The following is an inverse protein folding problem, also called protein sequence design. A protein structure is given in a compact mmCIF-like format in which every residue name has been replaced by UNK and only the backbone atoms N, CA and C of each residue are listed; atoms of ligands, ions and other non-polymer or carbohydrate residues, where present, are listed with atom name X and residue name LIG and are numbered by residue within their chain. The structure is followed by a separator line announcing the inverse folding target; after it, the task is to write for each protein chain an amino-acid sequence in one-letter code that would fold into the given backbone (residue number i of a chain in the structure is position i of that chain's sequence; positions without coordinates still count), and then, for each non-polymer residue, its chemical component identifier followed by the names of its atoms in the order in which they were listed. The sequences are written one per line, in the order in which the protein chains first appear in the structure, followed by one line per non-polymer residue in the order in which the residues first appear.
data_IF_762075050391
#
_entry.id   IF_762075050391
#
_cell.length_a   1.000
_cell.length_b   1.000
_cell.length_c   1.000
_cell.angle_alpha   90.00
_cell.angle_beta   90.00
_cell.angle_gamma   90.00
#
_symmetry.space_group_name_H-M   'P 1'
#
loop_
_entity.id
_entity.type
_entity.pdbx_description
1 polymer ?
#
# COMPACT_ATOMS: atom_id res chain seq x y z
N UNK A 1 13.14 6.88 -15.25
CA UNK A 1 12.95 8.04 -13.80
C UNK A 1 10.92 8.57 -14.80
N UNK A 2 10.52 8.30 -14.34
CA UNK A 2 8.87 8.78 -14.55
C UNK A 2 8.68 9.99 -13.70
N UNK A 3 8.75 11.25 -13.93
CA UNK A 3 8.12 12.67 -13.19
C UNK A 3 6.65 12.28 -13.05
N UNK A 4 6.48 11.45 -11.66
CA UNK A 4 4.74 11.64 -11.40
C UNK A 4 4.66 13.41 -11.28
N UNK A 5 3.60 13.93 -12.00
CA UNK A 5 2.89 14.70 -11.85
C UNK A 5 1.60 14.60 -10.50
N UNK A 6 1.90 14.09 -9.42
CA UNK A 6 1.28 14.13 -8.23
C UNK A 6 0.29 15.12 -8.30
N UNK A 7 -1.09 14.69 -8.31
CA UNK A 7 -2.06 15.76 -7.93
C UNK A 7 -2.04 16.38 -6.48
N UNK A 8 -2.13 16.94 -6.21
CA UNK A 8 -2.31 17.54 -4.74
C UNK A 8 -3.04 17.03 -3.64
N UNK A 9 -3.41 16.00 -4.05
CA UNK A 9 -3.91 15.35 -2.84
C UNK A 9 -3.27 13.99 -2.71
N UNK A 10 -2.49 13.35 -1.20
CA UNK A 10 -2.31 12.28 -0.85
C UNK A 10 -4.04 12.01 0.29
N UNK A 11 -4.05 10.84 0.75
CA UNK A 11 -4.84 10.47 1.64
C UNK A 11 -4.27 9.19 2.27
N UNK A 12 -4.49 9.56 3.72
CA UNK A 12 -4.21 7.95 4.22
C UNK A 12 -5.29 6.42 4.43
N UNK A 13 -4.65 5.67 4.51
CA UNK A 13 -5.57 4.34 5.04
C UNK A 13 -5.43 3.41 5.74
N UNK A 14 -6.20 3.15 6.48
CA UNK A 14 -5.72 2.66 8.20
C UNK A 14 -6.30 1.23 8.06
N UNK A 15 -6.31 0.46 8.58
CA UNK A 15 -6.42 -1.06 9.65
C UNK A 15 -6.14 -1.04 11.14
N UNK A 16 -7.55 -0.68 11.83
CA UNK A 16 -6.68 -0.08 13.29
C UNK A 16 -7.37 -1.55 14.33
N UNK A 17 -7.36 -2.34 13.98
CA UNK A 17 -7.89 -3.88 14.91
C UNK A 17 -7.22 -4.32 16.02
N UNK A 18 -8.02 -4.70 17.20
CA UNK A 18 -6.97 -4.92 18.17
C UNK A 18 -5.72 -4.20 18.57
N UNK A 19 -4.47 -5.20 17.95
CA UNK A 19 -2.74 -4.81 18.93
C UNK A 19 -2.52 -3.75 17.65
N UNK A 20 -3.11 -3.76 15.86
CA UNK A 20 -2.60 -3.52 14.22
C UNK A 20 -2.91 -2.56 14.56
N UNK A 21 -2.07 -1.45 13.94
CA UNK A 21 -2.19 -0.27 13.46
C UNK A 21 -1.17 -0.02 12.28
N UNK A 22 -1.97 -0.39 11.37
CA UNK A 22 -1.22 -0.39 9.69
C UNK A 22 -1.97 0.55 8.93
N UNK A 23 -1.24 1.28 8.20
CA UNK A 23 -1.02 2.66 7.57
C UNK A 23 -0.71 2.08 5.90
N UNK A 24 -1.07 2.81 5.11
CA UNK A 24 -0.63 3.02 3.58
C UNK A 24 -1.32 4.39 2.90
N UNK A 25 -0.59 5.07 2.12
CA UNK A 25 -0.97 6.08 1.30
C UNK A 25 -1.08 5.89 0.15
N UNK A 26 -2.48 6.69 -0.49
CA UNK A 26 -2.92 6.68 -1.97
C UNK A 26 -2.29 8.16 -2.22
N UNK A 27 -1.99 7.95 -3.56
CA UNK A 27 -1.58 9.13 -4.08
C UNK A 27 -2.33 9.13 -5.51
N UNK A 28 -3.03 10.44 -6.10
CA UNK A 28 -3.62 10.82 -7.14
C UNK A 28 -2.53 10.40 -8.42
N UNK A 29 -2.81 9.56 -9.22
CA UNK A 29 -1.99 9.65 -10.59
C UNK A 29 -2.28 10.58 -12.09
N UNK A 30 -1.63 10.79 -12.82
CA UNK A 30 -1.97 11.37 -13.78
C UNK A 30 -3.29 10.58 -15.03
N UNK A 31 -3.85 9.61 -14.49
CA UNK A 31 -4.95 9.04 -14.99
C UNK A 31 -6.18 9.35 -14.47
N UNK A 32 -6.23 10.10 -13.15
CA UNK A 32 -7.68 10.24 -12.25
C UNK A 32 -7.72 9.47 -11.37
N UNK A 33 -7.15 8.30 -11.25
CA UNK A 33 -7.01 7.13 -9.91
C UNK A 33 -5.77 6.85 -8.97
N UNK A 34 -5.72 6.55 -8.28
CA UNK A 34 -5.06 6.18 -6.84
C UNK A 34 -4.27 5.43 -7.05
N UNK A 35 -2.84 5.49 -6.83
CA UNK A 35 -2.10 4.48 -6.58
C UNK A 35 -1.74 4.23 -4.80
N UNK A 36 -1.77 3.06 -4.49
CA UNK A 36 -1.83 2.91 -2.84
C UNK A 36 -0.27 2.31 -2.37
N UNK A 37 0.32 3.00 -1.55
CA UNK A 37 2.19 2.60 -0.78
C UNK A 37 1.96 1.96 0.27
N UNK A 38 2.65 1.17 0.63
CA UNK A 38 2.68 0.77 2.43
C UNK A 38 4.35 0.80 2.55
N UNK A 39 4.50 1.41 3.23
CA UNK A 39 6.10 1.83 3.59
C UNK A 39 7.01 1.13 5.32
N UNK A 40 5.86 -0.03 5.33
CA UNK A 40 6.23 -0.18 6.86
C UNK A 40 6.52 -2.08 7.08
N UNK A 41 7.58 -2.29 5.96
CA UNK A 41 8.35 -3.56 5.22
C UNK A 41 9.30 -3.26 5.11
N UNK A 42 10.58 -4.59 5.83
CA UNK A 42 11.69 -4.26 5.27
C UNK A 42 12.18 -4.53 4.24
N UNK A 43 12.68 -4.07 3.34
CA UNK A 43 13.09 -4.39 1.86
C UNK A 43 13.49 -5.89 2.01
N UNK A 44 14.05 -6.67 2.38
CA UNK A 44 14.70 -8.17 2.40
C UNK A 44 12.66 -9.24 2.56
N UNK A 45 12.31 -8.24 3.33
CA UNK A 45 10.52 -9.06 3.69
C UNK A 45 9.84 -8.43 2.50
N UNK A 46 9.77 -7.01 1.40
CA UNK A 46 9.24 -7.05 0.35
C UNK A 46 8.86 -8.47 -0.45
N UNK A 47 10.25 -8.75 -0.89
CA UNK A 47 10.33 -10.14 -1.55
C UNK A 47 9.22 -11.03 -1.12
N UNK A 48 9.78 -11.36 0.40
CA UNK A 48 9.08 -12.55 0.65
C UNK A 48 7.34 -12.35 0.83
N UNK A 49 6.62 -11.10 0.70
CA UNK A 49 5.29 -11.09 1.04
C UNK A 49 5.12 -10.76 -0.49
N UNK A 50 5.86 -10.08 -1.38
CA UNK A 50 4.44 -9.89 -2.82
C UNK A 50 5.53 -10.66 -3.93
N UNK A 51 6.62 -11.04 -3.63
CA UNK A 51 6.95 -12.09 -4.57
C UNK A 51 7.95 -11.77 -5.38
N UNK A 52 8.32 -11.59 -6.78
CA UNK A 52 9.36 -11.68 -7.77
C UNK A 52 8.95 -9.85 -8.61
N UNK A 53 7.70 -9.94 -8.34
CA UNK A 53 7.09 -8.93 -9.53
C UNK A 53 6.70 -7.97 -8.38
N UNK A 54 7.18 -6.79 -7.98
CA UNK A 54 6.83 -5.28 -6.79
C UNK A 54 7.10 -4.17 -7.76
N UNK A 55 6.10 -3.21 -7.47
CA UNK A 55 6.94 -1.63 -7.71
C UNK A 55 7.09 -1.24 -6.64
N UNK A 56 8.61 -0.62 -6.56
CA UNK A 56 9.18 0.17 -5.13
C UNK A 56 8.95 1.28 -5.54
N UNK A 57 8.36 2.76 -4.75
CA UNK A 57 8.82 3.58 -4.64
C UNK A 57 9.91 4.05 -3.63
N UNK A 58 11.11 4.73 -3.62
CA UNK A 58 12.26 4.79 -3.08
C UNK A 58 11.23 5.98 -1.44
N UNK A 59 10.77 6.63 -2.09
CA UNK A 59 10.01 7.63 -0.90
C UNK A 59 8.68 7.08 -0.47
N UNK A 60 8.05 6.46 -0.91
CA UNK A 60 6.69 5.74 -0.85
C UNK A 60 6.32 4.26 -0.62
N UNK A 61 7.39 3.56 -0.56
CA UNK A 61 7.37 2.26 -0.22
C UNK A 61 6.70 1.27 -1.89
N UNK A 62 6.19 0.27 -1.15
CA UNK A 62 5.68 -0.58 -2.08
C UNK A 62 4.64 -0.61 -2.53
N UNK A 63 4.46 -0.75 -4.00
CA UNK A 63 2.94 -0.35 -4.24
C UNK A 63 1.98 -1.99 -4.60
N UNK A 64 1.02 -1.62 -3.65
CA UNK A 64 0.00 -2.84 -2.76
C UNK A 64 -1.09 -2.93 -4.04
N UNK A 65 -1.74 -1.63 -4.23
CA UNK A 65 -2.55 -1.69 -5.59
C UNK A 65 -3.09 -0.62 -5.54
N UNK A 66 -4.13 -0.42 -7.06
CA UNK A 66 -4.41 0.74 -7.54
C UNK A 66 -6.27 0.89 -7.26
N UNK A 67 -6.74 1.83 -7.48
CA UNK A 67 -8.11 2.10 -6.76
C UNK A 67 -8.86 3.53 -7.21
N UNK A 68 -9.94 3.62 -7.67
CA UNK A 68 -11.05 4.78 -8.38
C UNK A 68 -10.92 5.52 -7.01
N UNK A 69 -11.28 5.18 -5.93
CA UNK A 69 -11.80 6.16 -4.82
C UNK A 69 -11.36 5.34 -3.61
N UNK A 70 -11.45 6.18 -1.98
CA UNK A 70 -11.00 6.04 -1.11
C UNK A 70 -12.03 4.87 -0.29
N UNK A 71 -13.32 4.65 -1.02
CA UNK A 71 -14.19 3.32 -0.23
C UNK A 71 -13.28 2.28 -0.72
N UNK A 72 -13.22 2.34 -1.92
CA UNK A 72 -12.79 1.01 -2.69
C UNK A 72 -11.34 0.76 -1.93
N UNK A 73 -10.44 1.98 -1.91
CA UNK A 73 -9.43 1.87 -1.03
C UNK A 73 -9.05 1.10 -0.11
N UNK A 74 -9.78 1.42 0.85
CA UNK A 74 -10.46 1.19 2.39
C UNK A 74 -10.95 -0.34 2.15
N UNK A 75 -11.41 -1.04 1.39
CA UNK A 75 -12.55 -2.05 1.26
C UNK A 75 -11.29 -2.94 0.98
N UNK A 76 -10.02 -2.49 -0.44
CA UNK A 76 -8.85 -3.42 -0.97
C UNK A 76 -7.74 -2.98 0.21
N UNK A 77 -7.49 -2.22 0.65
CA UNK A 77 -6.48 -1.88 2.23
C UNK A 77 -6.87 -3.36 3.20
N UNK A 78 -8.30 -2.99 3.45
CA UNK A 78 -8.46 -4.21 4.81
C UNK A 78 -8.11 -5.69 4.16
N UNK A 79 -8.77 -6.46 3.21
CA UNK A 79 -8.57 -7.25 2.56
C UNK A 79 -7.26 -7.35 2.51
N UNK A 80 -6.55 -6.97 2.15
CA UNK A 80 -5.33 -6.57 2.01
C UNK A 80 -4.22 -7.22 2.94
N UNK A 81 -4.69 -6.58 3.65
CA UNK A 81 -3.93 -6.92 5.73
C UNK A 81 -4.55 -7.69 6.42
N UNK A 82 -5.41 -8.39 6.08
CA UNK A 82 -6.14 -9.58 6.70
C UNK A 82 -5.72 -10.80 5.76
N UNK A 83 -5.78 -10.79 4.29
CA UNK A 83 -5.23 -11.96 3.50
C UNK A 83 -3.64 -12.02 3.81
N UNK A 84 -2.94 -11.19 3.40
CA UNK A 84 -1.52 -11.18 3.28
C UNK A 84 -0.38 -10.67 4.37
N UNK A 85 -0.83 -9.30 4.86
CA UNK A 85 0.31 -8.92 5.68
C UNK A 85 0.23 -9.48 7.04
N UNK A 86 -1.05 -9.23 8.28
CA UNK A 86 -0.90 -9.91 8.93
C UNK A 86 -0.71 -11.84 9.13
N UNK A 87 -0.95 -12.57 7.88
CA UNK A 87 -0.66 -13.69 8.13
C UNK A 87 1.18 -13.91 7.86
N UNK A 88 1.80 -12.79 7.06
CA UNK A 88 3.05 -12.54 7.33
C UNK A 88 3.76 -12.11 8.52
N UNK A 89 3.34 -11.31 9.03
CA UNK A 89 3.53 -10.96 10.43
C UNK A 89 3.89 -12.10 11.60
N UNK A 90 2.33 -12.66 11.50
CA UNK A 90 2.30 -13.61 12.42
C UNK A 90 3.36 -14.95 12.24
N UNK A 91 3.67 -15.03 11.29
CA UNK A 91 5.10 -16.17 10.72
C UNK A 91 6.03 -15.38 10.79
N UNK A 92 6.57 -14.46 11.23
CA UNK A 92 7.62 -14.58 10.92
C UNK A 92 8.61 -14.18 12.99
#
# INVERSE_FOLDING_TARGET
MGVWSVGEGHWHVGYYEGKYCIEAIGFENEEGTWDVFFNHIDDEDVQKLLGSEYEIDNDFGVLIFKTNDYEEAQTKFHIWVETILLPFLDNK
#
